data_IF_723321314697
#
_entry.id   IF_723321314697
#
_cell.length_a   1.000
_cell.length_b   1.000
_cell.length_c   1.000
_cell.angle_alpha   90.00
_cell.angle_beta   90.00
_cell.angle_gamma   90.00
#
_symmetry.space_group_name_H-M   'P 1'
#
loop_
_entity.id
_entity.type
_entity.pdbx_description
1 polymer ?
#
# COMPACT_ATOMS: atom_id res chain seq x y z
N UNK A 1 14.93 -1.84 -4.43
CA UNK A 1 14.62 -2.60 -4.00
C UNK A 1 15.52 -3.58 -3.46
N UNK A 2 16.35 -3.87 -2.78
CA UNK A 2 17.41 -4.87 -2.48
C UNK A 2 17.30 -6.29 -2.58
N UNK A 3 17.36 -6.39 -4.27
CA UNK A 3 17.00 -7.56 -4.75
C UNK A 3 18.05 -9.29 -4.85
N UNK A 4 18.18 -9.91 -4.96
CA UNK A 4 19.00 -11.18 -4.66
C UNK A 4 19.30 -11.49 -6.23
N UNK A 5 17.88 -10.97 -7.19
CA UNK A 5 18.15 -11.72 -8.35
C UNK A 5 17.27 -10.38 -9.34
N UNK A 6 17.39 -10.77 -10.67
CA UNK A 6 16.55 -9.48 -11.33
C UNK A 6 15.35 -10.29 -11.29
N UNK A 7 14.13 -9.46 -12.17
CA UNK A 7 12.73 -9.88 -11.91
C UNK A 7 12.76 -10.58 -13.15
N UNK A 8 13.52 -10.00 -14.03
CA UNK A 8 13.40 -10.66 -15.45
C UNK A 8 13.92 -12.79 -15.48
N UNK A 9 14.71 -12.82 -14.49
CA UNK A 9 15.29 -14.22 -13.87
C UNK A 9 14.21 -14.74 -13.13
N UNK A 10 12.72 -14.60 -12.91
CA UNK A 10 11.72 -15.09 -12.20
C UNK A 10 10.79 -15.50 -13.64
N UNK A 11 10.69 -16.63 -14.12
CA UNK A 11 9.51 -16.80 -14.60
C UNK A 11 8.70 -17.30 -13.96
N UNK A 12 8.38 -18.09 -13.06
CA UNK A 12 7.61 -18.21 -12.40
C UNK A 12 7.76 -17.65 -10.99
N UNK A 13 7.00 -16.73 -10.48
CA UNK A 13 7.16 -15.97 -9.44
C UNK A 13 5.97 -16.78 -8.13
N UNK A 14 6.49 -17.05 -6.92
CA UNK A 14 6.18 -17.99 -5.80
C UNK A 14 6.10 -16.61 -5.00
N UNK A 15 4.95 -16.55 -4.79
CA UNK A 15 4.43 -15.42 -3.08
C UNK A 15 4.87 -15.97 -1.81
N UNK A 16 4.97 -15.45 -1.03
CA UNK A 16 4.79 -15.34 0.07
C UNK A 16 4.11 -14.76 0.77
N UNK A 17 3.85 -14.83 2.29
CA UNK A 17 2.82 -13.32 2.78
C UNK A 17 3.35 -13.21 4.31
N UNK A 18 4.02 -12.47 4.34
CA UNK A 18 3.70 -11.56 6.25
C UNK A 18 2.52 -11.06 6.50
N UNK A 19 2.35 -11.14 7.86
CA UNK A 19 1.17 -10.92 8.56
C UNK A 19 1.38 -10.45 9.50
N UNK A 20 0.18 -9.66 9.95
CA UNK A 20 1.35 -8.80 11.45
C UNK A 20 -0.82 -8.10 11.98
N UNK A 21 -1.02 -8.83 13.09
CA UNK A 21 -2.41 -8.28 13.27
C UNK A 21 -2.27 -7.41 14.72
N UNK A 22 -2.27 -6.20 14.89
CA UNK A 22 -2.36 -5.15 16.55
C UNK A 22 -2.95 -5.86 17.26
N UNK A 23 -2.76 -5.97 18.18
CA UNK A 23 -3.62 -6.27 19.66
C UNK A 23 -4.70 -4.60 19.76
N UNK A 24 -5.27 -5.34 20.42
CA UNK A 24 -6.42 -3.92 20.91
C UNK A 24 -5.59 -2.38 21.48
N UNK A 25 -4.71 -2.97 22.37
CA UNK A 25 -4.05 -1.78 22.93
C UNK A 25 -2.86 -0.76 22.25
N UNK A 26 -2.09 -1.55 21.41
CA UNK A 26 -1.64 -0.54 20.16
C UNK A 26 -2.59 -0.54 18.92
N UNK A 27 -3.51 -1.20 18.83
CA UNK A 27 -4.30 -0.39 17.83
C UNK A 27 -4.77 1.00 18.26
N UNK A 28 -5.52 1.15 19.47
CA UNK A 28 -5.77 2.30 20.17
C UNK A 28 -4.51 3.40 19.80
N UNK A 29 -3.70 2.86 20.39
CA UNK A 29 -1.94 3.58 20.14
C UNK A 29 -2.26 4.09 19.06
N UNK A 30 -1.97 3.30 18.26
CA UNK A 30 -2.18 3.93 16.94
C UNK A 30 -3.08 5.27 16.31
N UNK A 31 -4.23 4.37 16.62
CA UNK A 31 -4.89 5.78 16.76
C UNK A 31 -4.61 6.94 17.06
N UNK A 32 -4.61 7.37 18.46
CA UNK A 32 -3.97 8.21 19.53
C UNK A 32 -3.14 8.97 18.53
N UNK A 33 -1.88 7.85 17.66
CA UNK A 33 -0.50 8.88 17.58
C UNK A 33 -1.19 9.22 16.22
N UNK A 34 -2.37 8.60 15.22
CA UNK A 34 -2.26 9.59 14.52
C UNK A 34 -2.98 10.83 14.34
N UNK A 35 -4.07 10.70 15.14
CA UNK A 35 -5.08 11.92 15.66
C UNK A 35 -3.80 13.49 15.75
N UNK A 36 -3.11 13.53 16.49
CA UNK A 36 -1.93 14.29 16.58
C UNK A 36 -0.87 14.91 14.88
N UNK A 37 -1.22 14.04 14.22
CA UNK A 37 -0.84 14.53 12.74
C UNK A 37 -1.70 15.09 11.55
N UNK A 38 -3.25 15.19 12.44
CA UNK A 38 -4.35 15.56 11.72
C UNK A 38 -4.64 15.18 10.22
N UNK A 39 -4.58 13.82 9.87
CA UNK A 39 -4.16 13.55 8.56
C UNK A 39 -5.04 11.83 8.56
N UNK A 40 -5.28 11.25 7.61
CA UNK A 40 -5.86 9.93 7.62
C UNK A 40 -5.10 8.84 7.87
N UNK A 41 -5.35 7.51 8.65
CA UNK A 41 -4.72 6.33 8.84
C UNK A 41 -3.82 6.14 7.73
N UNK A 42 -4.51 5.95 6.79
CA UNK A 42 -3.51 5.75 5.51
C UNK A 42 -2.21 6.44 4.73
N UNK A 43 -2.53 7.76 5.05
CA UNK A 43 -1.12 8.70 4.89
C UNK A 43 -0.29 8.06 5.93
N UNK A 44 -0.67 7.98 7.62
CA UNK A 44 0.37 7.96 8.05
C UNK A 44 0.94 7.03 8.32
N UNK A 45 0.33 5.18 7.77
CA UNK A 45 0.40 4.20 7.81
C UNK A 45 1.62 4.37 6.35
N UNK A 46 1.02 4.81 5.33
CA UNK A 46 1.51 4.91 4.19
C UNK A 46 3.00 5.70 4.38
N UNK A 47 3.32 6.98 5.00
CA UNK A 47 3.80 7.30 5.12
C UNK A 47 5.44 6.01 6.14
N UNK A 48 4.84 5.99 7.04
CA UNK A 48 5.53 4.51 8.05
C UNK A 48 6.04 3.71 6.71
N UNK A 49 5.28 2.97 6.01
CA UNK A 49 5.89 1.99 5.11
C UNK A 49 6.51 2.73 3.89
N UNK A 50 6.72 4.06 3.33
CA UNK A 50 7.42 4.11 2.71
C UNK A 50 8.75 4.97 3.64
N UNK A 51 8.99 5.31 4.61
CA UNK A 51 9.55 5.13 5.39
C UNK A 51 11.16 3.94 5.84
N UNK A 52 10.29 3.15 6.07
CA UNK A 52 11.07 2.04 6.14
C UNK A 52 11.34 1.26 4.84
N UNK A 53 10.76 0.99 3.37
CA UNK A 53 11.71 1.00 2.57
C UNK A 53 12.46 1.68 2.28
N UNK A 54 12.73 2.91 2.48
CA UNK A 54 13.43 4.16 1.91
C UNK A 54 15.12 3.86 2.91
N UNK A 55 14.83 3.54 3.80
CA UNK A 55 15.42 2.81 4.76
C UNK A 55 16.54 1.93 4.46
N UNK A 56 15.32 0.87 3.87
CA UNK A 56 15.76 -0.64 3.22
C UNK A 56 17.24 -0.66 2.34
N UNK A 57 16.16 0.87 1.17
CA UNK A 57 16.69 0.95 -0.03
C UNK A 57 17.98 1.64 -0.12
N UNK A 58 18.85 1.82 0.94
CA UNK A 58 19.88 2.89 1.31
C UNK A 58 19.64 4.27 0.76
N UNK A 59 18.19 4.68 1.40
CA UNK A 59 18.21 5.88 1.38
C UNK A 59 18.26 6.38 -0.45
N UNK A 60 17.84 5.77 -1.14
CA UNK A 60 17.15 6.28 -2.42
C UNK A 60 15.62 6.50 -2.71
N UNK A 61 15.40 7.89 -3.37
CA UNK A 61 14.17 8.15 -3.55
C UNK A 61 13.69 7.09 -3.94
N UNK A 62 12.29 6.78 -3.99
CA UNK A 62 11.65 6.07 -4.86
C UNK A 62 10.53 6.46 -5.13
N UNK A 63 9.42 5.47 -6.40
CA UNK A 63 8.06 6.11 -6.32
C UNK A 63 7.64 4.67 -5.96
N UNK A 64 5.96 4.90 -5.41
CA UNK A 64 5.12 3.53 -4.34
C UNK A 64 3.78 4.18 -4.96
N UNK A 65 3.67 2.73 -5.82
CA UNK A 65 2.26 2.40 -7.00
C UNK A 65 0.91 2.37 -5.51
N UNK A 66 0.17 3.21 -5.80
CA UNK A 66 -1.23 3.34 -4.78
C UNK A 66 -2.16 3.01 -5.54
N UNK A 67 -2.89 2.08 -4.46
CA UNK A 67 -4.24 1.66 -5.21
C UNK A 67 -5.30 2.65 -4.95
N UNK A 68 -6.64 3.19 -5.50
CA UNK A 68 -7.62 3.80 -5.64
C UNK A 68 -8.40 2.89 -5.95
N UNK A 69 -9.94 3.40 -4.61
CA UNK A 69 -10.97 2.80 -5.38
C UNK A 69 -11.42 4.04 -6.16
N UNK A 70 -11.94 3.65 -7.53
CA UNK A 70 -11.76 4.94 -8.45
C UNK A 70 -13.28 4.94 -8.59
N UNK A 71 -14.60 4.74 -7.82
CA UNK A 71 -15.72 4.64 -7.82
C UNK A 71 -16.34 6.44 -8.65
N UNK A 72 -15.92 6.53 -9.48
CA UNK A 72 -16.60 8.37 -9.88
C UNK A 72 -17.70 8.35 -10.34
N UNK A 73 -18.65 9.43 -9.82
CA UNK A 73 -20.00 9.62 -9.80
C UNK A 73 -20.37 9.91 -10.72
N UNK A 74 -20.46 9.29 -12.59
CA UNK A 74 -20.68 9.50 -13.53
C UNK A 74 -22.29 8.98 -13.10
N UNK A 75 -22.68 8.54 -12.93
CA UNK A 75 -24.64 8.74 -12.64
C UNK A 75 -24.69 8.15 -11.48
N UNK A 76 -26.46 8.22 -10.45
CA UNK A 76 -26.20 8.61 -9.59
C UNK A 76 -26.55 7.61 -8.54
N UNK A 77 -26.51 6.14 -9.38
CA UNK A 77 -26.60 4.56 -9.19
C UNK A 77 -25.30 4.05 -9.04
N UNK A 78 -24.29 4.94 -9.22
CA UNK A 78 -22.60 4.29 -9.70
C UNK A 78 -22.46 3.48 -7.97
N UNK A 79 -23.13 3.53 -7.08
CA UNK A 79 -22.97 2.66 -5.70
C UNK A 79 -23.33 1.28 -5.96
N UNK A 80 -24.49 1.17 -7.01
CA UNK A 80 -25.47 0.07 -7.06
C UNK A 80 -24.63 -0.97 -8.19
N UNK A 81 -23.47 -0.57 -8.79
CA UNK A 81 -22.96 -1.41 -10.37
C UNK A 81 -22.02 -2.41 -9.54
N UNK A 82 -22.04 -3.17 -9.95
CA UNK A 82 -21.40 -4.47 -9.55
C UNK A 82 -20.02 -3.85 -10.67
N UNK A 83 -18.77 -4.16 -10.00
CA UNK A 83 -17.70 -4.25 -11.06
C UNK A 83 -16.43 -3.77 -10.37
N UNK A 84 -15.32 -4.19 -10.71
CA UNK A 84 -14.26 -3.65 -10.39
C UNK A 84 -13.59 -2.51 -10.63
N UNK A 85 -13.60 -1.48 -9.62
CA UNK A 85 -13.18 0.32 -10.09
C UNK A 85 -12.02 0.14 -9.25
N UNK A 86 -10.88 -0.51 -9.41
CA UNK A 86 -9.85 0.01 -8.70
C UNK A 86 -9.23 0.21 -10.32
N UNK A 87 -7.79 1.31 -9.50
CA UNK A 87 -7.29 1.78 -10.32
C UNK A 87 -5.86 2.64 -9.37
N UNK A 88 -4.73 2.76 -10.49
CA UNK A 88 -3.96 3.14 -9.73
C UNK A 88 -2.83 4.13 -9.93
N UNK A 89 -2.26 5.03 -9.02
CA UNK A 89 -1.53 6.13 -8.74
C UNK A 89 -0.34 6.17 -8.47
N UNK A 90 0.52 7.06 -8.67
CA UNK A 90 1.57 6.98 -8.06
C UNK A 90 2.46 8.23 -7.02
N UNK A 91 3.27 7.59 -6.65
CA UNK A 91 3.71 8.37 -4.75
C UNK A 91 5.08 9.11 -4.95
N UNK A 92 5.51 9.56 -5.32
CA UNK A 92 7.37 9.70 -5.16
C UNK A 92 7.47 10.04 -3.53
N UNK A 93 8.44 9.25 -3.07
CA UNK A 93 8.80 9.72 -2.00
C UNK A 93 10.32 10.26 -1.97
N UNK A 94 10.44 11.07 -1.15
CA UNK A 94 12.03 11.89 -1.05
C UNK A 94 11.89 12.35 0.60
N UNK A 95 12.57 11.63 1.25
CA UNK A 95 12.76 12.15 2.78
C UNK A 95 12.89 13.70 2.46
N UNK A 96 12.19 14.30 3.49
CA UNK A 96 12.34 15.25 4.58
C UNK A 96 13.46 15.47 5.66
N UNK A 97 13.26 16.62 6.31
CA UNK A 97 13.66 16.81 7.56
C UNK A 97 12.80 16.23 9.14
N UNK A 98 11.76 15.82 9.13
CA UNK A 98 10.92 15.16 9.54
C UNK A 98 10.44 14.50 9.22
N UNK A 99 9.33 13.48 10.20
CA UNK A 99 8.37 12.38 9.57
C UNK A 99 7.39 13.12 9.62
N UNK A 100 6.63 14.36 10.13
CA UNK A 100 5.67 15.45 9.98
C UNK A 100 5.60 15.62 8.61
N UNK A 101 6.73 16.13 8.19
CA UNK A 101 6.75 16.85 6.66
C UNK A 101 6.81 15.80 5.74
N UNK A 102 7.36 14.68 5.81
CA UNK A 102 7.07 13.21 4.65
C UNK A 102 5.67 12.84 5.01
N UNK A 103 4.69 13.30 6.22
CA UNK A 103 3.39 12.65 6.49
C UNK A 103 2.56 13.77 5.13
N UNK A 104 3.46 15.34 5.49
CA UNK A 104 2.34 16.48 4.82
C UNK A 104 2.50 16.40 3.28
N UNK A 105 3.93 16.06 3.03
CA UNK A 105 4.14 15.79 1.39
C UNK A 105 3.51 14.52 0.93
N UNK A 106 3.38 13.25 1.20
CA UNK A 106 2.43 12.29 1.27
C UNK A 106 0.89 12.43 0.74
N UNK A 107 0.53 13.18 2.15
CA UNK A 107 -0.59 13.65 2.48
C UNK A 107 -0.79 14.66 1.10
N UNK A 108 -0.38 15.34 0.62
CA UNK A 108 -0.51 16.57 -1.07
C UNK A 108 -0.66 16.23 -1.62
N UNK A 109 -0.07 15.06 -1.98
CA UNK A 109 0.42 13.93 -3.07
C UNK A 109 -0.71 13.01 -3.62
N UNK A 110 -1.46 12.68 -2.54
CA UNK A 110 -2.39 11.71 -2.23
C UNK A 110 -3.80 12.42 -2.33
N UNK A 111 -3.74 13.68 -2.34
CA UNK A 111 -5.36 14.56 -2.60
C UNK A 111 -4.55 14.83 -4.01
N UNK A 112 -3.91 15.18 -4.50
CA UNK A 112 -3.85 15.73 -5.71
C UNK A 112 -4.31 14.29 -6.76
N UNK A 113 -3.38 13.18 -6.46
CA UNK A 113 -4.32 12.25 -7.02
C UNK A 113 -5.56 12.13 -6.57
N UNK A 114 -6.21 11.92 -5.90
CA UNK A 114 -7.59 11.91 -5.60
C UNK A 114 -8.00 12.90 -6.87
N UNK A 115 -8.00 14.15 -6.74
CA UNK A 115 -8.61 15.08 -7.22
C UNK A 115 -8.42 15.33 -8.86
N UNK A 116 -6.99 13.78 -9.32
CA UNK A 116 -7.00 13.88 -10.51
C UNK A 116 -6.99 12.26 -10.81
N UNK A 117 -8.28 11.62 -10.93
CA UNK A 117 -8.08 10.43 -10.37
C UNK A 117 -8.72 10.15 -11.76
N UNK A 118 -9.05 10.67 -12.99
CA UNK A 118 -9.41 10.48 -14.37
C UNK A 118 -8.49 9.80 -15.08
N UNK A 119 -7.69 10.05 -14.81
CA UNK A 119 -6.51 9.51 -15.59
C UNK A 119 -5.95 8.20 -14.52
N UNK A 120 -5.90 7.59 -15.73
CA UNK A 120 -5.44 5.70 -15.67
C UNK A 120 -4.03 5.90 -15.08
N UNK A 121 -4.03 5.12 -13.84
CA UNK A 121 -2.28 4.84 -13.74
C UNK A 121 -1.37 3.65 -14.87
N UNK A 122 -2.42 3.38 -15.52
CA UNK A 122 -2.10 2.73 -16.60
C UNK A 122 -1.29 3.24 -17.70
N UNK A 123 -1.90 4.48 -18.18
CA UNK A 123 -1.54 5.28 -19.06
C UNK A 123 -0.56 6.30 -18.60
N UNK A 124 -0.23 6.56 -17.30
CA UNK A 124 1.00 7.15 -17.14
C UNK A 124 2.20 6.41 -17.19
N UNK A 125 1.51 4.86 -16.53
CA UNK A 125 3.12 3.93 -17.20
C UNK A 125 3.43 3.72 -19.03
N UNK A 126 2.74 3.60 -19.90
CA UNK A 126 2.45 3.54 -20.81
C UNK A 126 3.34 4.84 -21.60
N UNK A 127 3.12 6.28 -21.16
CA UNK A 127 3.58 7.20 -21.13
C UNK A 127 5.21 7.65 -20.97
N UNK A 128 5.44 7.27 -20.01
CA UNK A 128 6.30 6.81 -19.26
C UNK A 128 7.54 5.92 -19.91
N UNK A 129 6.85 4.57 -20.48
CA UNK A 129 7.56 3.88 -21.05
C UNK A 129 7.96 4.34 -22.33
N UNK A 130 6.97 4.48 -23.43
CA UNK A 130 7.24 5.02 -24.34
C UNK A 130 8.38 6.33 -24.53
N UNK A 131 8.87 7.43 -24.02
CA UNK A 131 9.42 8.18 -23.65
C UNK A 131 11.08 7.71 -23.05
N UNK A 132 10.93 6.95 -22.72
CA UNK A 132 12.30 6.13 -22.00
C UNK A 132 12.98 5.15 -22.89
N UNK A 133 11.85 4.70 -24.29
CA UNK A 133 11.98 3.16 -24.68
C UNK A 133 12.70 1.62 -23.39
N UNK A 134 12.63 1.82 -22.27
CA UNK A 134 12.23 1.09 -21.58
C UNK A 134 10.45 0.49 -20.53
N UNK A 135 10.60 -0.15 -20.54
CA UNK A 135 9.30 -0.37 -19.47
C UNK A 135 9.21 -0.01 -18.03
N UNK A 136 8.48 1.28 -17.58
CA UNK A 136 8.43 1.56 -16.58
C UNK A 136 8.23 0.69 -15.67
N UNK A 137 8.56 0.05 -14.64
CA UNK A 137 7.69 -1.10 -13.49
C UNK A 137 7.93 0.05 -12.25
N UNK A 138 6.72 -0.55 -11.47
CA UNK A 138 6.20 0.00 -10.07
C UNK A 138 5.99 -1.31 -9.57
N UNK A 139 7.24 -1.81 -8.83
CA UNK A 139 6.98 -3.02 -8.53
C UNK A 139 6.37 -2.89 -6.43
N UNK A 140 6.16 -2.21 -6.20
CA UNK A 140 5.71 -1.93 -5.07
C UNK A 140 4.29 -0.95 -5.18
N UNK A 141 3.72 -2.10 -4.34
CA UNK A 141 2.27 -1.64 -4.29
C UNK A 141 1.60 -1.07 -3.16
N UNK A 142 1.29 -0.36 -2.88
CA UNK A 142 0.33 -0.09 -1.25
C UNK A 142 -1.03 -0.14 -1.62
N UNK A 143 -2.26 -0.79 -1.10
CA UNK A 143 -3.14 -0.60 -0.83
C UNK A 143 -3.91 -0.43 0.43
N UNK A 144 -4.80 0.50 0.75
CA UNK A 144 -5.42 0.52 2.34
C UNK A 144 -6.80 0.47 1.85
N UNK A 145 -7.68 -0.45 2.78
CA UNK A 145 -8.88 -0.60 2.89
C UNK A 145 -9.34 -0.37 4.03
N UNK A 146 -8.85 0.62 4.71
CA UNK A 146 -9.25 1.99 5.72
C UNK A 146 -10.10 2.92 5.66
N UNK A 147 -11.26 2.77 5.69
CA UNK A 147 -12.56 3.99 5.75
C UNK A 147 -12.33 5.06 6.86
N UNK A 148 -12.11 6.36 6.29
CA UNK A 148 -12.08 7.56 6.99
C UNK A 148 -13.98 7.84 7.40
N UNK A 149 -14.12 7.69 8.88
CA UNK A 149 -15.42 7.59 9.15
C UNK A 149 -16.03 6.84 10.05
N UNK A 150 -17.38 7.32 10.51
CA UNK A 150 -18.03 6.70 11.72
C UNK A 150 -19.20 5.37 10.71
N UNK A 151 -18.55 5.18 9.63
CA UNK A 151 -19.46 4.03 9.19
C UNK A 151 -18.68 2.45 9.78
N UNK A 152 -19.43 1.95 10.57
CA UNK A 152 -19.65 1.12 10.94
C UNK A 152 -19.61 -0.43 9.93
N UNK A 153 -20.66 -0.09 9.08
CA UNK A 153 -21.58 -0.67 8.31
C UNK A 153 -20.34 -1.50 7.25
N UNK A 154 -19.06 -1.36 6.96
CA UNK A 154 -18.19 -1.47 6.55
C UNK A 154 -16.50 -2.21 6.88
N UNK A 155 -16.59 -3.00 7.81
CA UNK A 155 -15.41 -3.60 8.16
C UNK A 155 -15.74 -4.73 7.86
N UNK A 156 -14.39 -5.14 7.00
CA UNK A 156 -14.51 -6.89 6.28
C UNK A 156 -14.92 -7.42 7.72
N UNK A 157 -16.24 -7.69 7.82
CA UNK A 157 -16.89 -8.58 8.71
C UNK A 157 -16.98 -9.90 8.21
N UNK A 158 -16.09 -10.73 9.16
CA UNK A 158 -16.12 -12.34 8.94
C UNK A 158 -16.96 -12.98 9.91
N UNK A 159 -18.17 -13.26 9.54
CA UNK A 159 -19.25 -13.95 10.66
C UNK A 159 -18.43 -15.00 11.74
N UNK A 160 -18.40 -14.68 13.05
CA UNK A 160 -17.94 -15.23 14.29
C UNK A 160 -17.51 -16.87 13.45
N UNK A 161 -17.82 -17.52 13.17
CA UNK A 161 -18.12 -19.50 12.55
C UNK A 161 -17.22 -19.19 11.25
N UNK A 162 -16.58 -18.00 10.56
CA UNK A 162 -16.09 -18.05 9.69
C UNK A 162 -14.50 -17.75 9.66
N UNK A 163 -13.58 -18.43 9.22
CA UNK A 163 -12.25 -18.39 9.64
C UNK A 163 -11.01 -18.53 8.09
N UNK A 164 -10.92 -16.95 7.71
CA UNK A 164 -9.69 -17.21 6.69
C UNK A 164 -8.90 -18.20 6.99
N UNK A 165 -8.51 -19.03 5.83
CA UNK A 165 -7.63 -20.19 5.87
C UNK A 165 -6.27 -19.81 5.03
N UNK A 166 -6.20 -19.07 3.83
CA UNK A 166 -5.59 -18.90 2.87
C UNK A 166 -6.27 -17.50 2.53
N UNK A 167 -5.11 -16.71 2.01
CA UNK A 167 -4.99 -15.06 0.96
C UNK A 167 -4.04 -14.74 0.84
N UNK A 168 -3.85 -14.48 -0.56
CA UNK A 168 -2.36 -14.22 -1.37
C UNK A 168 -2.86 -13.03 -2.49
N UNK A 169 -2.53 -11.76 -2.42
CA UNK A 169 -2.40 -10.96 -3.58
C UNK A 169 -0.94 -11.31 -4.62
N UNK A 170 -1.12 -11.37 -5.91
CA UNK A 170 -0.76 -11.63 -6.84
C UNK A 170 -1.05 -10.60 -7.87
N UNK A 171 -0.31 -9.30 -8.55
CA UNK A 171 -0.56 -8.45 -9.17
C UNK A 171 0.91 -8.76 -10.08
N UNK A 172 0.59 -8.75 -11.31
CA UNK A 172 1.46 -8.78 -12.83
C UNK A 172 2.69 -7.92 -12.19
N UNK A 173 3.88 -8.15 -12.51
CA UNK A 173 4.95 -6.49 -12.51
C UNK A 173 5.29 -6.34 -10.75
N UNK A 174 4.55 -6.96 -9.81
CA UNK A 174 4.31 -6.04 -8.10
C UNK A 174 4.88 -7.09 -7.57
N UNK A 175 6.45 -7.01 -6.85
CA UNK A 175 7.72 -7.83 -6.38
C UNK A 175 6.68 -7.58 -4.84
N UNK A 176 6.25 -6.73 -4.31
CA UNK A 176 5.73 -6.51 -2.83
C UNK A 176 4.43 -5.53 -3.01
N UNK A 177 3.43 -6.49 -2.50
CA UNK A 177 2.14 -5.73 -2.40
C UNK A 177 1.99 -5.38 -0.76
N UNK A 178 1.56 -4.43 -0.29
CA UNK A 178 1.27 -4.41 1.05
C UNK A 178 0.11 -3.66 1.44
N UNK A 179 -0.90 -4.70 1.69
CA UNK A 179 -2.15 -4.11 1.90
C UNK A 179 -2.38 -3.98 3.39
N UNK A 180 -3.58 -2.88 4.39
CA UNK A 180 -3.58 -2.64 5.28
C UNK A 180 -5.23 -2.02 5.30
N UNK A 181 -5.89 -3.27 6.59
CA UNK A 181 -7.30 -3.11 6.68
C UNK A 181 -7.68 -3.15 8.37
N UNK A 182 -8.93 -3.10 8.68
CA UNK A 182 -9.16 -3.67 10.02
C UNK A 182 -10.26 -4.60 9.58
N UNK A 183 -10.09 -5.65 11.17
CA UNK A 183 -10.37 -6.38 11.12
C UNK A 183 -11.27 -6.75 12.51
N UNK A 184 -12.33 -6.88 13.13
CA UNK A 184 -12.58 -6.45 14.33
C UNK A 184 -12.40 -5.89 15.32
N UNK A 185 -12.10 -4.61 14.97
CA UNK A 185 -10.88 -3.57 15.66
C UNK A 185 -9.73 -3.35 15.37
N UNK A 186 -8.92 -4.61 14.99
CA UNK A 186 -7.22 -4.33 14.87
C UNK A 186 -7.24 -3.77 13.61
N UNK A 187 -6.09 -3.41 13.35
CA UNK A 187 -5.27 -3.07 12.27
C UNK A 187 -4.77 -4.40 11.77
N UNK A 188 -4.75 -4.78 10.71
CA UNK A 188 -3.97 -6.15 9.92
C UNK A 188 -3.15 -5.76 8.90
N UNK A 189 -1.92 -6.15 9.11
CA UNK A 189 -1.02 -5.43 7.94
C UNK A 189 -0.33 -6.57 7.51
N UNK A 190 -0.48 -6.48 5.94
CA UNK A 190 0.01 -7.80 5.17
C UNK A 190 0.69 -7.20 3.69
N UNK A 191 2.30 -8.09 4.08
CA UNK A 191 2.90 -7.89 2.85
C UNK A 191 3.30 -9.84 2.07
N UNK A 192 2.42 -8.99 0.70
CA UNK A 192 2.81 -10.39 -0.43
C UNK A 192 3.83 -9.81 -0.98
N UNK A 193 4.57 -10.71 -0.99
CA UNK A 193 6.05 -10.72 -1.85
C UNK A 193 6.81 -12.07 -2.80
N UNK A 194 7.42 -11.19 -4.04
CA UNK A 194 7.63 -12.55 -4.22
C UNK A 194 8.95 -13.25 -3.99
N UNK A 195 8.68 -14.41 -3.28
CA UNK A 195 10.11 -15.18 -2.14
C UNK A 195 11.09 -15.35 -2.92
N UNK A 196 11.19 -15.81 -4.57
CA UNK A 196 13.17 -15.58 -5.29
C UNK A 196 13.63 -14.40 -5.22
N UNK A 197 13.10 -13.06 -4.92
CA UNK A 197 13.31 -11.40 -5.50
C UNK A 197 14.26 -11.25 -4.01
N UNK A 198 13.89 -12.11 -2.91
CA UNK A 198 14.41 -11.58 -1.39
C UNK A 198 15.35 -12.21 -0.73
N UNK A 199 16.23 -11.65 0.24
CA UNK A 199 16.32 -12.82 1.01
C UNK A 199 15.52 -12.99 2.33
N UNK A 200 15.12 -13.76 2.92
CA UNK A 200 14.12 -14.07 3.69
C UNK A 200 14.14 -13.57 4.94
N UNK A 201 15.30 -13.38 5.49
CA UNK A 201 15.43 -12.80 6.61
C UNK A 201 15.49 -11.76 6.99
N UNK A 202 15.96 -11.04 5.25
CA UNK A 202 16.15 -9.50 5.34
C UNK A 202 14.58 -8.95 5.46
N UNK A 203 14.22 -9.09 4.18
CA UNK A 203 12.38 -9.00 3.96
C UNK A 203 11.73 -9.36 5.51
N UNK A 204 11.81 -9.98 6.37
CA UNK A 204 10.90 -10.23 7.77
C UNK A 204 11.77 -9.35 8.54
N UNK A 205 12.87 -8.89 8.50
CA UNK A 205 13.39 -7.82 9.26
C UNK A 205 12.91 -6.48 9.00
N UNK A 206 12.91 -6.09 8.05
CA UNK A 206 12.01 -5.18 7.47
C UNK A 206 11.03 -4.90 7.49
N UNK A 207 9.94 -5.97 7.76
CA UNK A 207 8.56 -6.12 8.01
C UNK A 207 8.69 -5.72 9.56
N UNK A 208 9.25 -6.37 10.56
CA UNK A 208 9.81 -6.35 11.51
C UNK A 208 9.71 -5.04 12.21
N UNK A 209 10.10 -4.35 11.96
CA UNK A 209 10.95 -3.14 12.09
C UNK A 209 9.47 -1.77 11.23
N UNK A 210 8.68 -2.43 10.56
CA UNK A 210 7.91 -1.65 10.02
C UNK A 210 6.45 -1.67 10.76
N UNK A 211 6.07 -2.46 11.56
CA UNK A 211 5.80 -3.17 12.63
C UNK A 211 6.21 -2.34 13.73
N UNK A 212 7.24 -2.11 14.39
CA UNK A 212 7.81 -1.71 15.47
C UNK A 212 7.74 0.08 15.87
N UNK A 213 7.45 0.79 14.29
CA UNK A 213 7.41 2.09 13.70
C UNK A 213 6.15 2.49 14.25
#
# INVERSE_FOLDING_TARGET
LPYVKAMSEVDKPYFKRLQYALNEELSAKLESNIKKYKCTESVVICGAYMKTLFSWCNEKPFTLNLTLFNRIPVCEDISDVFGDFTNTTFIAYNRKESFLEDIEDIKNQMIYAIENRYVNGIEIVKEISDENSNKAVFPVVFTSMLRSGSDTDNEIYYPENMKEVYALSQTPQVSLDHQVYNRNGKYVFVWDYVSQLYDEKEIMNCFDRYIEF
#
